data_IF_725816789709
#
_entry.id   IF_725816789709
#
_cell.length_a   1.000
_cell.length_b   1.000
_cell.length_c   1.000
_cell.angle_alpha   90.00
_cell.angle_beta   90.00
_cell.angle_gamma   90.00
#
_symmetry.space_group_name_H-M   'P 1'
#
loop_
_entity.id
_entity.type
_entity.pdbx_description
1 polymer ?
#
# COMPACT_ATOMS: atom_id res chain seq x y z
N UNK A 1 -8.19 25.25 0.11
CA UNK A 1 -9.00 24.40 0.51
C UNK A 1 -7.81 22.92 0.67
N UNK A 2 -8.85 21.96 1.40
CA UNK A 2 -7.94 21.02 1.82
C UNK A 2 -8.43 19.65 0.82
N UNK A 3 -7.28 18.62 0.22
CA UNK A 3 -8.33 17.45 -0.22
C UNK A 3 -6.85 16.60 -0.32
N UNK A 4 -6.64 15.52 1.01
CA UNK A 4 -5.57 14.82 1.44
C UNK A 4 -6.38 13.49 1.80
N UNK A 5 -5.19 12.39 1.70
CA UNK A 5 -5.52 11.15 2.00
C UNK A 5 -4.48 10.62 2.44
N UNK A 6 -4.75 9.68 3.06
CA UNK A 6 -3.71 8.41 3.53
C UNK A 6 -4.27 7.72 3.68
N UNK A 7 -3.36 6.21 3.08
CA UNK A 7 -4.29 4.58 2.96
C UNK A 7 -3.21 4.36 3.09
N UNK A 8 -2.88 2.71 4.21
CA UNK A 8 -2.36 1.92 4.16
C UNK A 8 -3.63 0.45 3.65
N UNK A 9 -3.38 -0.54 2.61
CA UNK A 9 -4.15 -1.29 2.56
C UNK A 9 -3.74 -2.53 1.44
N UNK A 10 -3.61 -3.15 1.62
CA UNK A 10 -3.40 -4.30 0.59
C UNK A 10 -4.07 -4.43 -1.02
N UNK A 11 -3.47 -4.92 -2.05
CA UNK A 11 -3.38 -4.83 -3.32
C UNK A 11 -4.30 -5.68 -3.49
N UNK A 12 -5.82 -5.92 -3.99
CA UNK A 12 -6.84 -6.81 -4.28
C UNK A 12 -6.47 -7.11 -5.35
N UNK A 13 -5.67 -7.19 -6.81
CA UNK A 13 -5.50 -7.72 -7.62
C UNK A 13 -4.02 -6.97 -7.88
N UNK A 14 -3.42 -7.47 -8.99
CA UNK A 14 -1.70 -6.48 -9.17
C UNK A 14 -2.69 -5.55 -10.61
N UNK A 15 -1.57 -4.63 -10.22
CA UNK A 15 -2.15 -3.32 -10.87
C UNK A 15 -2.49 -3.31 -12.23
N UNK A 16 -3.18 -2.51 -12.68
CA UNK A 16 -3.05 -3.10 -14.33
C UNK A 16 -2.70 -1.70 -14.74
N UNK A 17 -1.60 -1.78 -15.70
CA UNK A 17 -1.26 -1.00 -16.17
C UNK A 17 -1.14 -0.56 -17.54
N UNK A 18 -1.14 0.89 -17.79
CA UNK A 18 -1.52 1.10 -19.19
C UNK A 18 -0.64 2.52 -19.77
N UNK A 19 -1.02 2.82 -21.12
CA UNK A 19 -0.50 4.40 -21.34
C UNK A 19 -1.50 4.36 -22.36
N UNK A 20 -1.56 5.94 -22.13
CA UNK A 20 -2.28 7.21 -22.41
C UNK A 20 -2.26 6.96 -24.27
N UNK A 21 -3.11 8.08 -24.88
CA UNK A 21 -2.72 8.18 -26.34
C UNK A 21 -1.44 8.87 -26.16
N UNK A 22 -1.43 9.61 -25.61
CA UNK A 22 0.02 10.46 -24.91
C UNK A 22 1.10 10.24 -24.46
N UNK A 23 1.30 8.69 -24.57
CA UNK A 23 2.00 7.65 -23.83
C UNK A 23 2.42 7.85 -22.98
N UNK A 24 1.92 8.25 -21.91
CA UNK A 24 1.53 8.44 -20.28
C UNK A 24 1.32 6.81 -19.49
N UNK A 25 2.27 6.50 -18.36
CA UNK A 25 1.78 5.58 -17.82
C UNK A 25 0.90 5.90 -16.88
N UNK A 26 -0.63 5.05 -16.43
CA UNK A 26 -1.08 5.10 -15.76
C UNK A 26 -1.49 3.70 -14.79
N UNK A 27 -1.69 3.52 -13.73
CA UNK A 27 -2.25 2.21 -13.45
C UNK A 27 -3.01 2.29 -12.33
N UNK A 28 -4.26 1.50 -12.70
CA UNK A 28 -5.29 1.16 -11.50
C UNK A 28 -4.95 0.11 -10.72
N UNK A 29 -5.78 0.54 -9.41
CA UNK A 29 -5.37 -0.32 -8.57
C UNK A 29 -6.78 -0.43 -7.28
N UNK A 30 -6.77 -1.77 -6.68
CA UNK A 30 -7.54 -1.58 -5.71
C UNK A 30 -7.29 -1.97 -4.33
N UNK A 31 -7.41 -0.72 -3.52
CA UNK A 31 -6.87 -0.84 -1.78
C UNK A 31 -8.19 -1.42 -1.16
N UNK A 32 -7.31 -2.77 -0.29
CA UNK A 32 -8.41 -3.60 0.81
C UNK A 32 -7.84 -2.70 1.82
N UNK A 33 -8.60 -1.99 2.73
CA UNK A 33 -8.05 -1.46 3.59
C UNK A 33 -9.19 -1.43 4.98
N UNK A 34 -8.80 -2.44 5.47
CA UNK A 34 -9.74 -2.63 6.84
C UNK A 34 -9.83 -1.63 7.77
N UNK A 35 -11.31 -2.02 8.20
CA UNK A 35 -11.63 -1.17 9.26
C UNK A 35 -11.18 -1.54 10.65
N UNK A 36 -11.46 -0.27 11.33
CA UNK A 36 -10.52 -0.11 13.14
C UNK A 36 -11.73 -1.15 13.63
N UNK A 37 -13.06 -1.20 13.67
CA UNK A 37 -13.86 -1.80 14.35
C UNK A 37 -14.08 -3.40 13.51
N UNK A 38 -14.49 -4.26 14.25
CA UNK A 38 -14.83 -5.42 13.89
C UNK A 38 -16.68 -5.37 14.12
N UNK A 39 -17.58 -5.92 12.94
CA UNK A 39 -18.94 -5.58 12.90
C UNK A 39 -19.90 -6.60 13.86
N UNK A 40 -21.18 -6.61 13.77
CA UNK A 40 -21.66 -7.48 15.22
C UNK A 40 -21.44 -8.78 15.10
N UNK A 41 -20.90 -9.79 14.01
CA UNK A 41 -20.29 -11.09 13.79
C UNK A 41 -18.99 -11.16 14.71
N UNK A 42 -18.41 -9.68 14.67
CA UNK A 42 -16.95 -10.71 15.17
C UNK A 42 -15.82 -10.38 14.42
N UNK A 43 -16.81 -10.36 13.07
CA UNK A 43 -15.73 -9.93 11.54
C UNK A 43 -15.23 -8.46 11.51
N UNK A 44 -13.83 -8.49 10.97
CA UNK A 44 -13.50 -7.00 10.49
C UNK A 44 -13.64 -6.66 8.66
N UNK A 45 -13.63 -5.89 8.92
CA UNK A 45 -14.94 -5.48 7.44
C UNK A 45 -13.62 -4.64 6.58
N UNK A 46 -13.77 -4.68 5.33
CA UNK A 46 -12.78 -3.77 4.55
C UNK A 46 -13.08 -3.09 3.68
N UNK A 47 -12.67 -1.96 3.50
CA UNK A 47 -13.66 -0.92 2.18
C UNK A 47 -12.41 -1.06 0.92
N UNK A 48 -12.99 -0.91 0.11
CA UNK A 48 -12.14 -1.24 -1.50
C UNK A 48 -12.24 -0.16 -2.15
N UNK A 49 -11.30 0.76 -2.13
CA UNK A 49 -10.89 1.99 -2.55
C UNK A 49 -10.20 1.91 -3.49
N UNK A 50 -10.69 2.65 -4.99
CA UNK A 50 -10.07 2.73 -6.19
C UNK A 50 -8.93 3.54 -6.32
N UNK A 51 -7.72 3.24 -6.74
CA UNK A 51 -7.11 4.21 -6.83
C UNK A 51 -6.40 4.37 -8.59
N UNK A 52 -5.78 5.49 -8.86
CA UNK A 52 -4.90 5.83 -9.83
C UNK A 52 -4.00 6.14 -9.59
N UNK A 53 -2.41 5.88 -10.29
CA UNK A 53 -1.59 6.42 -9.92
C UNK A 53 -0.78 7.11 -11.59
N UNK A 54 0.04 8.04 -11.51
CA UNK A 54 0.39 8.38 -13.04
C UNK A 54 1.63 8.26 -13.20
N UNK A 55 2.24 8.27 -14.13
CA UNK A 55 3.56 8.20 -15.07
C UNK A 55 5.04 7.25 -14.11
N UNK A 56 6.20 7.99 -14.11
CA UNK A 56 6.93 7.08 -13.69
C UNK A 56 6.57 6.44 -12.15
N UNK A 57 6.15 6.74 -11.56
CA UNK A 57 5.33 6.03 -10.18
C UNK A 57 4.31 4.51 -10.44
N UNK A 58 3.54 4.65 -11.68
CA UNK A 58 2.77 3.86 -12.20
C UNK A 58 3.98 3.05 -12.29
N UNK A 59 5.08 3.27 -13.06
CA UNK A 59 4.92 1.96 -13.53
C UNK A 59 6.15 1.60 -12.40
N UNK A 60 6.73 2.29 -11.55
CA UNK A 60 7.07 1.87 -10.20
C UNK A 60 6.37 0.65 -9.47
N UNK A 61 4.76 1.03 -9.34
CA UNK A 61 3.94 0.43 -8.37
C UNK A 61 3.72 -0.63 -9.35
N UNK A 62 3.75 -0.97 -10.86
CA UNK A 62 3.42 -2.08 -11.56
C UNK A 62 4.51 -2.88 -11.13
N UNK A 63 5.54 -2.74 -11.29
CA UNK A 63 6.45 -3.74 -11.31
C UNK A 63 6.95 -4.28 -10.22
N UNK A 64 6.32 -3.60 -8.43
CA UNK A 64 7.01 -3.55 -7.35
C UNK A 64 5.79 -4.26 -6.98
N UNK A 65 4.83 -4.19 -7.25
CA UNK A 65 3.64 -4.15 -6.32
C UNK A 65 2.29 -5.53 -6.84
N UNK A 66 2.27 -6.33 -6.11
CA UNK A 66 0.79 -7.34 -6.15
C UNK A 66 -0.14 -7.54 -5.79
N UNK A 67 -0.72 -8.43 -6.22
CA UNK A 67 -1.45 -8.99 -5.43
C UNK A 67 -1.60 -9.20 -3.87
N UNK A 68 -2.20 -8.71 -3.17
CA UNK A 68 -1.72 -8.94 -1.39
C UNK A 68 -0.88 -8.28 -0.71
N UNK A 69 0.11 -7.22 -1.51
CA UNK A 69 0.97 -6.51 -1.42
C UNK A 69 0.48 -5.27 -0.53
N UNK A 70 1.19 -5.13 0.64
CA UNK A 70 0.70 -4.21 1.73
C UNK A 70 1.52 -3.19 1.30
N UNK A 71 0.42 -1.79 0.71
CA UNK A 71 1.05 -0.56 0.48
C UNK A 71 0.43 0.51 1.48
N UNK A 72 1.50 1.94 1.52
CA UNK A 72 0.81 3.14 2.10
C UNK A 72 0.70 4.01 1.06
N UNK A 73 -0.36 4.73 0.82
CA UNK A 73 -0.62 5.72 -0.17
C UNK A 73 -1.13 7.47 0.35
N UNK A 74 -0.21 8.06 -0.16
CA UNK A 74 -0.66 9.17 -0.15
C UNK A 74 -1.19 10.30 -1.27
N UNK A 75 -2.64 11.11 -1.06
CA UNK A 75 -2.72 11.41 -2.61
C UNK A 75 -3.93 12.47 -1.95
N UNK A 76 -5.44 11.99 -2.93
CA UNK A 76 -6.32 13.35 -2.93
C UNK A 76 -7.25 12.36 -3.60
N UNK A 77 -8.86 12.83 -3.02
CA UNK A 77 -10.36 12.39 -3.94
C UNK A 77 -10.33 12.91 -4.65
N UNK A 78 -10.72 12.75 -5.64
CA UNK A 78 -10.85 13.03 -7.21
C UNK A 78 -12.36 12.22 -7.79
N UNK A 79 -13.51 13.35 -8.42
CA UNK A 79 -14.44 12.81 -8.71
C UNK A 79 -14.43 13.03 -10.48
N UNK A 80 -15.27 12.26 -10.76
CA UNK A 80 -15.37 12.25 -12.25
C UNK A 80 -16.81 11.58 -12.90
N UNK A 81 -17.42 12.14 -13.94
CA UNK A 81 -18.59 11.24 -14.58
C UNK A 81 -17.89 10.90 -15.71
N UNK A 82 -18.92 9.49 -16.51
CA UNK A 82 -18.84 9.42 -17.68
C UNK A 82 -20.04 8.71 -18.19
N UNK A 83 -20.59 9.04 -19.41
CA UNK A 83 -21.75 8.47 -19.76
C UNK A 83 -21.65 6.86 -20.25
N UNK A 84 -22.12 6.20 -19.41
CA UNK A 84 -22.15 4.57 -19.89
C UNK A 84 -23.15 4.64 -21.62
N UNK A 85 -22.49 3.24 -21.56
CA UNK A 85 -23.17 2.31 -23.45
C UNK A 85 -24.81 2.81 -23.10
N UNK A 86 -25.14 2.68 -22.44
CA UNK A 86 -26.78 3.21 -21.97
C UNK A 86 -26.89 3.84 -21.71
N UNK A 87 -26.29 5.39 -22.03
CA UNK A 87 -26.55 6.59 -22.18
C UNK A 87 -26.91 6.80 -20.43
N UNK A 88 -26.25 6.49 -19.48
CA UNK A 88 -26.74 6.50 -18.35
C UNK A 88 -25.12 7.56 -17.66
N UNK A 89 -25.47 8.47 -16.58
CA UNK A 89 -24.21 9.04 -16.26
C UNK A 89 -23.95 8.40 -14.87
N UNK A 90 -22.23 7.70 -15.18
CA UNK A 90 -21.72 7.41 -13.71
C UNK A 90 -20.24 7.93 -12.86
N UNK A 91 -20.89 8.67 -12.02
CA UNK A 91 -19.93 8.90 -10.87
C UNK A 91 -18.61 8.04 -10.50
N UNK A 92 -17.93 8.45 -10.77
CA UNK A 92 -16.55 7.91 -10.18
C UNK A 92 -15.74 8.38 -8.78
N UNK A 93 -15.76 8.14 -8.46
CA UNK A 93 -14.58 8.51 -6.61
C UNK A 93 -13.59 7.71 -6.54
N UNK A 94 -12.56 8.58 -7.15
CA UNK A 94 -11.52 7.39 -6.92
C UNK A 94 -10.03 8.48 -6.32
N UNK A 95 -9.01 7.71 -5.88
CA UNK A 95 -8.07 8.40 -5.27
C UNK A 95 -6.79 8.74 -5.97
N UNK A 96 -6.44 9.68 -6.03
CA UNK A 96 -5.14 10.01 -7.26
C UNK A 96 -3.95 10.04 -6.04
N UNK A 97 -3.30 8.87 -6.76
CA UNK A 97 -2.02 8.43 -5.65
C UNK A 97 -0.70 9.94 -6.21
N UNK A 98 -0.18 10.24 -5.50
CA UNK A 98 1.02 11.20 -5.00
C UNK A 98 1.96 10.39 -5.20
N UNK A 99 2.07 9.80 -3.57
CA UNK A 99 3.07 8.84 -3.38
C UNK A 99 3.05 7.61 -2.81
N UNK A 100 3.49 6.36 -3.31
CA UNK A 100 3.07 5.21 -2.05
C UNK A 100 5.06 4.63 -1.86
N UNK A 101 4.63 3.60 -1.17
CA UNK A 101 5.49 3.03 -0.32
C UNK A 101 4.93 1.42 -0.37
N UNK A 102 5.91 0.57 -0.10
CA UNK A 102 5.69 -0.50 0.23
C UNK A 102 5.94 -0.89 1.41
N UNK A 103 4.68 -1.58 2.18
CA UNK A 103 5.42 -2.21 3.82
C UNK A 103 5.58 -2.97 4.06
N UNK A 104 5.87 -4.11 3.17
CA UNK A 104 6.50 -5.48 2.90
C UNK A 104 7.63 -5.43 2.17
N UNK A 105 8.60 -5.99 2.79
CA UNK A 105 9.95 -6.21 1.91
C UNK A 105 9.58 -7.66 1.04
N UNK A 106 10.37 -7.99 0.02
CA UNK A 106 9.67 -9.14 -0.43
C UNK A 106 10.10 -10.38 0.15
N UNK A 107 10.95 -10.26 0.75
CA UNK A 107 11.46 -11.16 1.40
C UNK A 107 10.34 -11.83 2.62
N UNK A 108 9.98 -10.76 3.02
CA UNK A 108 8.47 -10.86 3.77
C UNK A 108 7.53 -11.86 3.17
N UNK A 109 7.17 -11.56 2.26
CA UNK A 109 6.19 -11.85 1.37
C UNK A 109 6.51 -13.25 0.51
N UNK A 110 8.08 -13.40 0.74
CA UNK A 110 7.79 -15.01 -0.13
C UNK A 110 8.00 -16.18 0.99
N UNK A 111 7.91 -15.87 1.99
CA UNK A 111 7.75 -16.93 2.87
C UNK A 111 8.73 -16.17 4.35
N UNK A 112 8.62 -18.02 5.03
CA UNK A 112 9.70 -17.87 6.41
C UNK A 112 11.36 -18.78 5.21
N UNK A 113 11.52 -18.37 4.22
CA UNK A 113 13.04 -18.50 3.74
C UNK A 113 13.92 -17.89 4.51
N UNK A 114 14.16 -16.91 5.18
CA UNK A 114 15.22 -16.16 5.27
C UNK A 114 14.96 -16.49 6.93
N UNK A 115 14.24 -16.90 7.14
CA UNK A 115 14.00 -17.12 8.94
C UNK A 115 15.37 -17.20 8.89
N UNK A 116 15.86 -18.71 9.29
CA UNK A 116 17.32 -19.09 9.78
C UNK A 116 18.09 -18.55 10.13
N UNK A 117 18.70 -17.90 9.06
CA UNK A 117 19.91 -17.63 9.04
C UNK A 117 20.52 -16.16 9.58
N UNK A 118 19.52 -15.66 9.75
CA UNK A 118 19.38 -14.14 10.77
C UNK A 118 19.54 -14.15 12.45
N UNK A 119 18.77 -15.15 12.71
CA UNK A 119 18.89 -15.39 14.35
C UNK A 119 19.98 -15.28 14.88
N UNK A 120 20.76 -16.61 14.20
CA UNK A 120 21.68 -16.42 15.20
C UNK A 120 22.94 -15.37 15.09
N UNK A 121 22.62 -14.92 14.22
CA UNK A 121 24.10 -13.58 13.97
C UNK A 121 23.53 -12.32 15.26
N UNK A 122 21.91 -12.35 15.46
CA UNK A 122 21.42 -11.16 15.94
C UNK A 122 21.13 -11.51 17.23
N UNK A 123 21.27 -12.63 17.14
CA UNK A 123 21.40 -13.42 19.09
C UNK A 123 22.73 -13.34 19.59
N UNK A 124 23.38 -13.20 19.20
CA UNK A 124 25.01 -12.72 19.69
C UNK A 124 25.27 -11.28 19.67
N UNK A 125 24.70 -10.96 18.61
CA UNK A 125 24.69 -9.09 18.72
C UNK A 125 24.09 -9.00 19.90
N UNK A 126 23.05 -9.37 20.31
CA UNK A 126 21.96 -9.55 21.41
C UNK A 126 22.66 -9.21 22.66
N UNK A 127 23.51 -10.22 22.77
CA UNK A 127 24.45 -10.74 24.12
C UNK A 127 25.32 -9.89 24.23
N UNK A 128 25.90 -9.57 22.63
CA UNK A 128 27.18 -8.24 23.36
C UNK A 128 27.47 -7.39 23.47
N UNK A 129 25.40 -6.62 23.16
CA UNK A 129 24.99 -5.43 23.51
C UNK A 129 24.08 -5.47 24.38
N UNK A 130 25.14 -6.15 25.67
CA UNK A 130 24.36 -6.45 26.48
C UNK A 130 24.31 -5.07 28.15
N UNK A 131 24.27 -4.29 27.25
CA UNK A 131 24.07 -2.77 27.82
C UNK A 131 22.75 -1.97 27.49
N UNK A 132 22.04 -2.51 28.23
CA UNK A 132 20.79 -2.70 27.67
C UNK A 132 19.82 -0.67 28.03
N UNK A 133 20.84 -0.36 28.84
CA UNK A 133 20.59 0.87 28.91
C UNK A 133 20.79 2.18 27.59
N UNK A 134 21.89 1.42 26.88
CA UNK A 134 22.43 2.10 25.39
C UNK A 134 21.33 1.67 24.66
N UNK A 135 21.16 0.68 24.83
CA UNK A 135 19.94 0.66 23.60
C UNK A 135 18.40 1.15 23.72
N UNK A 136 18.13 1.38 24.90
CA UNK A 136 16.56 2.09 25.43
C UNK A 136 16.98 3.71 25.11
N UNK A 137 17.82 4.41 25.15
CA UNK A 137 18.03 5.42 25.15
C UNK A 137 17.85 6.17 23.77
N UNK A 138 18.01 4.80 22.78
CA UNK A 138 18.56 5.36 21.12
C UNK A 138 17.01 5.13 20.60
N UNK A 139 16.48 3.94 21.53
CA UNK A 139 15.17 3.33 20.60
C UNK A 139 13.93 3.95 21.27
N UNK A 140 14.32 5.36 22.08
CA UNK A 140 13.26 6.18 22.53
C UNK A 140 13.33 7.03 21.56
N UNK A 141 13.18 7.47 20.45
CA UNK A 141 13.46 8.56 19.41
C UNK A 141 12.15 9.49 19.09
N UNK A 142 11.09 8.14 19.75
CA UNK A 142 9.51 9.40 19.86
C UNK A 142 9.43 10.74 21.11
#
# INVERSE_FOLDING_TARGET
>A
MLNSTCLVGRLTKDPELRYTPNNQAVATFSLAVNRNFKNQNGDREADFINCVIWRQQAENLANWAKKGALIGITGRIRTRNYENQQGQQVYVTEVVVETFQLLESRKDREGGQSQGYSHPDFSRQTQMNANPMDISDDDLPF
#
